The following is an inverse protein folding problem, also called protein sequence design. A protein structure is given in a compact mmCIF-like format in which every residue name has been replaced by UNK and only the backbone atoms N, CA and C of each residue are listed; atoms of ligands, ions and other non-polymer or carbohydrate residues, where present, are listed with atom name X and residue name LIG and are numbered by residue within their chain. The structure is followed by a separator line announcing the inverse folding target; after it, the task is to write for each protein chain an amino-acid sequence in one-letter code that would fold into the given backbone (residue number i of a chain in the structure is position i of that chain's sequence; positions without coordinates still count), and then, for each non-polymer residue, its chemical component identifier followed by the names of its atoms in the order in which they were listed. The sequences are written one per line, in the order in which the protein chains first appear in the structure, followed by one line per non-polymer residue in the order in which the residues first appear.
data_IF_126607488958
#
_entry.id   IF_126607488958
#
_cell.length_a   1.000
_cell.length_b   1.000
_cell.length_c   1.000
_cell.angle_alpha   90.00
_cell.angle_beta   90.00
_cell.angle_gamma   90.00
#
_symmetry.space_group_name_H-M   'P 1'
#
loop_
_entity.id
_entity.type
_entity.pdbx_description
1 polymer ?
#
# COMPACT_ATOMS: atom_id res chain seq x y z
N UNK A 1 -30.09 -14.77 5.90
CA UNK A 1 -28.20 -14.77 5.17
C UNK A 1 -27.86 -15.12 6.61
N UNK A 2 -27.04 -15.97 6.92
CA UNK A 2 -26.02 -15.72 8.29
C UNK A 2 -24.89 -14.75 8.17
N UNK A 3 -25.12 -13.67 8.37
CA UNK A 3 -24.00 -12.73 8.69
C UNK A 3 -22.94 -13.73 9.92
N UNK A 4 -21.92 -14.29 8.93
CA UNK A 4 -20.65 -14.70 9.54
C UNK A 4 -20.39 -13.23 9.87
N UNK A 5 -19.74 -12.69 10.84
CA UNK A 5 -19.66 -11.53 11.80
C UNK A 5 -18.82 -11.38 11.05
N UNK A 6 -18.11 -10.30 10.24
CA UNK A 6 -17.22 -9.70 9.71
C UNK A 6 -16.41 -9.26 10.37
N UNK A 7 -14.74 -9.55 10.41
CA UNK A 7 -14.28 -9.07 11.56
C UNK A 7 -12.64 -7.96 10.44
N UNK A 8 -11.80 -7.58 10.79
CA UNK A 8 -11.27 -6.78 10.49
C UNK A 8 -10.94 -6.98 9.57
N UNK A 9 -9.80 -8.61 9.62
CA UNK A 9 -8.82 -9.49 9.05
C UNK A 9 -9.77 -10.22 7.50
N UNK A 10 -11.32 -9.91 7.80
CA UNK A 10 -12.46 -10.41 6.81
C UNK A 10 -11.80 -9.15 5.57
N UNK A 11 -12.29 -8.24 6.51
CA UNK A 11 -11.97 -6.66 5.44
C UNK A 11 -10.88 -6.58 4.61
N UNK A 12 -9.33 -6.55 5.51
CA UNK A 12 -8.06 -6.15 4.64
C UNK A 12 -7.83 -7.18 4.13
N UNK A 13 -8.44 -8.75 4.13
CA UNK A 13 -8.21 -9.09 3.08
C UNK A 13 -8.86 -9.37 1.74
N UNK A 14 -10.01 -8.75 1.75
CA UNK A 14 -10.60 -8.19 0.71
C UNK A 14 -10.30 -7.22 -0.26
N UNK A 15 -9.99 -5.78 0.35
CA UNK A 15 -9.28 -4.58 0.41
C UNK A 15 -7.27 -5.25 -0.14
N UNK A 16 -7.33 -5.80 0.27
CA UNK A 16 -5.78 -5.78 -0.17
C UNK A 16 -5.96 -6.25 -1.84
N UNK A 17 -6.80 -6.97 -2.11
CA UNK A 17 -7.30 -8.22 -3.53
C UNK A 17 -7.55 -7.15 -4.35
N UNK A 18 -8.26 -6.03 -3.72
CA UNK A 18 -9.54 -5.57 -4.40
C UNK A 18 -9.20 -3.44 -4.87
N UNK A 19 -8.57 -3.00 -3.81
CA UNK A 19 -7.97 -2.13 -3.87
C UNK A 19 -6.90 -1.58 -4.65
N UNK A 20 -6.69 -0.42 -5.47
CA UNK A 20 -5.70 0.28 -5.66
C UNK A 20 -4.93 1.26 -4.74
N UNK A 21 -3.62 1.93 -4.74
CA UNK A 21 -3.39 2.53 -3.92
C UNK A 21 -4.04 3.95 -3.12
N UNK A 22 -4.84 4.19 -4.08
CA UNK A 22 -5.51 5.54 -4.03
C UNK A 22 -6.53 5.20 -2.94
N UNK A 23 -7.32 3.91 -3.18
CA UNK A 23 -8.71 3.30 -2.74
C UNK A 23 -8.40 3.40 -1.09
N UNK A 24 -6.93 2.50 -0.77
CA UNK A 24 -6.56 2.58 0.04
C UNK A 24 -5.99 3.65 0.90
N UNK A 25 -5.59 4.71 0.21
CA UNK A 25 -4.99 6.23 1.00
C UNK A 25 -6.53 6.64 1.17
N UNK A 26 -7.37 6.58 1.07
CA UNK A 26 -9.03 7.16 0.96
C UNK A 26 -9.56 6.40 1.96
N UNK A 27 -9.41 5.37 1.88
CA UNK A 27 -10.11 4.26 3.29
C UNK A 27 -9.51 5.20 4.57
N UNK A 28 -8.07 4.59 4.29
CA UNK A 28 -7.24 5.34 5.55
C UNK A 28 -7.94 6.43 6.16
N UNK A 29 -8.00 7.21 5.47
CA UNK A 29 -8.27 8.75 5.49
C UNK A 29 -9.43 8.75 6.40
N UNK A 30 -10.51 8.02 5.70
CA UNK A 30 -12.14 8.07 6.11
C UNK A 30 -12.14 7.73 7.67
N UNK A 31 -11.07 6.14 7.65
CA UNK A 31 -11.21 6.08 8.90
C UNK A 31 -10.26 7.21 10.23
N UNK A 32 -9.46 7.11 10.43
CA UNK A 32 -9.02 8.56 11.00
C UNK A 32 -9.07 9.70 11.12
N UNK A 33 -10.48 10.22 9.99
CA UNK A 33 -11.44 11.23 10.45
C UNK A 33 -12.30 10.78 11.23
N UNK A 34 -13.36 9.39 10.64
CA UNK A 34 -14.15 8.89 11.95
C UNK A 34 -13.90 9.10 12.98
N UNK A 35 -12.98 7.97 13.60
CA UNK A 35 -12.49 7.99 14.68
C UNK A 35 -12.03 9.41 15.08
N UNK A 36 -11.24 10.12 14.99
CA UNK A 36 -10.73 11.74 15.40
C UNK A 36 -12.15 12.40 15.37
N UNK A 37 -12.86 12.77 15.01
CA UNK A 37 -14.34 13.42 14.91
C UNK A 37 -15.29 12.51 15.44
N UNK A 38 -15.23 11.47 16.10
CA UNK A 38 -16.16 10.80 16.89
C UNK A 38 -17.51 10.63 15.81
N UNK A 39 -17.41 10.02 14.35
CA UNK A 39 -18.58 10.35 13.72
C UNK A 39 -17.82 9.11 13.25
N UNK A 40 -19.10 8.50 12.13
CA UNK A 40 -18.72 7.39 11.14
C UNK A 40 -18.36 7.53 10.01
N UNK A 41 -17.35 6.44 9.13
CA UNK A 41 -16.87 6.46 7.48
C UNK A 41 -18.09 6.84 7.02
N UNK A 42 -19.07 6.30 6.90
CA UNK A 42 -20.13 6.57 5.92
C UNK A 42 -19.96 8.08 5.93
N UNK A 43 -20.61 8.55 7.33
CA UNK A 43 -20.60 9.91 7.34
C UNK A 43 -19.72 10.35 6.78
N UNK A 44 -18.15 10.57 6.74
CA UNK A 44 -17.24 11.42 6.33
C UNK A 44 -17.04 10.76 4.98
N UNK A 45 -17.25 9.76 4.39
CA UNK A 45 -17.47 8.87 2.89
C UNK A 45 -18.19 10.42 2.17
N UNK A 46 -19.41 10.58 2.53
CA UNK A 46 -20.75 11.42 2.12
C UNK A 46 -20.00 13.07 1.98
N UNK A 47 -19.44 13.49 3.54
CA UNK A 47 -19.42 14.83 3.08
C UNK A 47 -17.67 15.59 2.36
N UNK A 48 -16.72 14.12 2.41
CA UNK A 48 -15.61 14.62 1.53
C UNK A 48 -15.58 13.84 0.06
N UNK A 49 -16.67 13.06 -0.40
CA UNK A 49 -16.74 12.69 -2.05
C UNK A 49 -15.90 11.38 -2.49
N UNK A 50 -15.86 10.68 -1.14
CA UNK A 50 -15.28 9.38 -1.41
C UNK A 50 -16.16 8.35 -2.35
N UNK A 51 -16.25 8.66 -3.89
CA UNK A 51 -17.09 8.03 -4.88
C UNK A 51 -16.77 6.63 -4.77
N UNK A 52 -15.15 6.67 -4.90
CA UNK A 52 -14.91 4.86 -5.60
C UNK A 52 -14.00 4.20 -4.74
N UNK A 53 -15.00 4.09 -3.07
CA UNK A 53 -14.97 3.14 -2.18
C UNK A 53 -16.29 2.58 -2.18
N UNK A 54 -16.23 1.43 -2.49
CA UNK A 54 -17.41 0.58 -1.98
C UNK A 54 -18.41 0.61 -0.94
N UNK A 55 -19.76 0.98 -0.88
CA UNK A 55 -20.13 1.12 0.07
C UNK A 55 -20.58 0.06 1.68
N UNK A 56 -20.44 -1.21 0.58
CA UNK A 56 -20.02 -2.56 1.38
C UNK A 56 -18.95 -2.31 2.46
N UNK A 57 -17.67 -1.95 1.71
CA UNK A 57 -16.37 -1.84 2.81
C UNK A 57 -16.57 -1.08 3.95
N UNK A 58 -17.59 0.08 3.59
CA UNK A 58 -17.95 1.09 4.50
C UNK A 58 -18.55 0.62 5.65
N UNK A 59 -19.75 0.01 5.45
CA UNK A 59 -20.69 -0.53 6.36
C UNK A 59 -19.85 -1.60 6.76
N UNK A 60 -18.90 -2.69 6.42
CA UNK A 60 -18.58 -3.45 7.41
C UNK A 60 -17.61 -2.81 8.45
N UNK A 61 -16.84 -1.26 7.95
CA UNK A 61 -15.83 -0.86 8.80
C UNK A 61 -16.78 -0.09 9.84
N UNK A 62 -17.70 0.79 9.41
CA UNK A 62 -18.58 1.23 10.68
C UNK A 62 -19.23 0.28 11.35
N UNK A 63 -19.23 -1.10 11.15
CA UNK A 63 -19.30 -2.19 12.28
C UNK A 63 -18.44 -2.69 13.16
N UNK A 64 -17.51 -2.52 12.81
CA UNK A 64 -16.29 -2.89 14.17
C UNK A 64 -16.30 -1.89 15.06
N UNK A 65 -15.73 -2.45 15.97
CA UNK A 65 -15.24 -1.84 17.98
C UNK A 65 -14.11 -0.83 17.21
N UNK A 66 -13.56 0.20 17.94
CA UNK A 66 -12.69 1.29 17.93
C UNK A 66 -11.99 0.32 17.99
N UNK A 67 -10.96 -0.34 17.95
CA UNK A 67 -9.95 -1.13 18.74
C UNK A 67 -9.31 -1.71 17.17
N UNK A 68 -10.52 -2.58 17.34
CA UNK A 68 -10.42 -2.78 15.36
C UNK A 68 -10.42 -1.72 14.33
N UNK A 69 -10.81 -1.18 14.38
CA UNK A 69 -10.89 0.01 13.43
C UNK A 69 -9.78 0.67 13.69
N UNK A 70 -8.90 1.07 14.65
CA UNK A 70 -7.91 1.84 14.97
C UNK A 70 -6.94 0.74 14.25
N UNK A 71 -6.50 -0.79 14.42
CA UNK A 71 -5.89 -2.02 14.26
C UNK A 71 -6.12 -1.93 12.55
N UNK A 72 -7.42 -2.21 11.82
CA UNK A 72 -7.65 -1.65 10.24
C UNK A 72 -6.76 -0.56 9.93
N UNK A 73 -6.89 0.63 10.35
CA UNK A 73 -6.13 1.91 9.71
C UNK A 73 -4.58 1.79 10.46
N UNK A 74 -4.39 0.73 10.94
CA UNK A 74 -2.99 0.60 11.13
C UNK A 74 -1.90 -0.23 10.18
N UNK A 75 -3.14 -1.04 9.83
CA UNK A 75 -2.52 -2.34 8.99
C UNK A 75 -2.81 -1.59 7.31
N UNK A 76 -3.92 -0.72 6.87
CA UNK A 76 -4.02 -0.09 6.06
C UNK A 76 -2.63 0.76 5.28
N UNK A 77 -1.73 1.43 6.93
CA UNK A 77 -0.98 2.45 6.52
C UNK A 77 0.26 1.63 6.27
N UNK A 78 0.36 0.87 6.87
CA UNK A 78 1.86 -0.38 6.91
C UNK A 78 1.94 -1.01 5.87
N UNK A 79 0.86 -1.01 5.13
CA UNK A 79 1.03 -1.49 3.88
C UNK A 79 1.47 -0.61 2.89
N UNK A 80 0.75 0.82 2.65
CA UNK A 80 0.94 1.93 1.83
C UNK A 80 2.63 2.44 2.21
N UNK A 81 2.85 2.16 3.27
CA UNK A 81 4.49 2.67 3.42
C UNK A 81 5.33 1.37 3.05
N UNK A 82 4.86 -0.11 3.04
CA UNK A 82 5.88 -1.14 2.36
C UNK A 82 5.83 -0.90 0.87
N UNK A 83 4.76 -0.56 0.59
CA UNK A 83 4.59 0.17 -1.02
C UNK A 83 5.52 0.94 -1.58
N UNK A 84 5.29 2.13 -0.56
CA UNK A 84 6.51 3.15 -0.73
C UNK A 84 7.71 2.92 -0.96
N UNK A 85 8.20 2.02 0.31
CA UNK A 85 9.93 1.46 0.59
C UNK A 85 10.16 0.95 -0.68
N UNK A 86 8.99 -0.16 -1.07
CA UNK A 86 9.10 -1.28 -2.18
C UNK A 86 9.81 -0.22 -3.29
N UNK A 87 8.72 0.44 -4.02
CA UNK A 87 8.98 1.77 -4.92
C UNK A 87 9.98 2.00 -5.12
N UNK A 88 10.71 2.90 -4.04
CA UNK A 88 11.88 3.38 -3.60
C UNK A 88 13.68 3.13 -3.86
N UNK A 89 13.12 1.63 -3.54
CA UNK A 89 14.33 0.76 -3.89
C UNK A 89 14.48 0.45 -5.14
N UNK A 90 13.36 0.33 -5.67
CA UNK A 90 13.31 -0.40 -7.53
C UNK A 90 14.00 0.60 -8.40
N UNK A 91 13.46 2.04 -8.04
CA UNK A 91 13.44 3.35 -8.68
C UNK A 91 15.29 3.81 -8.22
N UNK A 92 15.99 3.11 -7.13
CA UNK A 92 17.15 3.35 -6.83
C UNK A 92 17.90 2.19 -7.99
N UNK A 93 17.77 1.01 -7.84
CA UNK A 93 18.31 0.06 -8.74
C UNK A 93 18.34 -0.24 -10.50
N UNK A 94 16.79 1.00 -10.42
CA UNK A 94 16.85 1.24 -12.07
C UNK A 94 17.69 2.58 -12.62
N UNK A 95 18.15 3.05 -11.12
CA UNK A 95 19.04 4.18 -12.10
C UNK A 95 20.91 3.82 -11.64
N UNK A 96 20.84 2.55 -11.09
CA UNK A 96 22.59 2.20 -11.36
C UNK A 96 22.46 2.25 -12.30
N UNK A 97 23.75 2.50 -13.11
CA UNK A 97 24.38 2.04 -14.43
C UNK A 97 24.81 0.27 -14.34
N UNK A 98 24.99 -0.56 -15.44
CA UNK A 98 25.14 -1.67 -15.46
C UNK A 98 26.92 -1.35 -15.36
N UNK A 99 27.77 -1.31 -14.19
CA UNK A 99 29.05 -1.53 -14.38
C UNK A 99 29.36 -2.54 -15.29
N UNK A 100 28.95 -2.72 -16.26
CA UNK A 100 30.09 -4.07 -17.14
C UNK A 100 31.74 -3.48 -16.73
N UNK A 101 32.29 -4.51 -16.28
CA UNK A 101 33.46 -5.10 -16.04
C UNK A 101 34.02 -4.87 -17.23
N UNK A 102 34.97 -4.04 -17.88
CA UNK A 102 35.38 -3.92 -19.40
C UNK A 102 36.79 -4.68 -18.57
N UNK A 103 36.73 -5.95 -18.50
CA UNK A 103 37.97 -7.15 -18.80
C UNK A 103 39.21 -6.79 -19.47
N UNK A 104 40.01 -6.30 -19.17
CA UNK A 104 41.10 -5.92 -19.73
C UNK A 104 42.05 -7.05 -20.71
N UNK A 105 41.59 -6.76 -22.29
CA UNK A 105 42.48 -7.47 -23.24
C UNK A 105 43.87 -6.94 -23.11
N UNK A 106 44.38 -8.22 -22.06
CA UNK A 106 45.72 -8.18 -22.32
C UNK A 106 46.12 -8.72 -23.85
N UNK A 107 46.36 -7.51 -24.56
CA UNK A 107 47.16 -7.99 -25.83
C UNK A 107 48.31 -8.92 -25.64
N UNK A 108 48.89 -9.70 -26.85
CA UNK A 108 50.14 -10.14 -26.63
C UNK A 108 51.65 -9.49 -27.25
N UNK A 109 52.64 -9.32 -26.44
CA UNK A 109 53.68 -9.11 -26.67
C UNK A 109 54.08 -9.58 -27.96
N UNK A 110 54.18 -9.02 -29.05
CA UNK A 110 55.47 -9.53 -30.35
C UNK A 110 56.69 -9.17 -29.34
N UNK A 111 57.20 -10.48 -29.58
CA UNK A 111 58.71 -9.71 -29.68
C UNK A 111 59.36 -9.58 -31.38
N UNK A 112 60.00 -8.34 -30.90
CA UNK A 112 61.33 -8.36 -32.04
C UNK A 112 62.44 -7.59 -31.32
N UNK A 113 63.49 -8.59 -32.18
CA UNK A 113 64.69 -8.76 -32.02
C UNK A 113 65.44 -7.22 -32.79
N UNK A 114 66.55 -6.67 -32.09
CA UNK A 114 67.45 -6.12 -32.36
C UNK A 114 68.38 -5.57 -31.51
#
# INVERSE_FOLDING_TARGET
MNLTEINRLDILAHITGSFNRAQNTGLNCLIFLALREQTTIAYQKKEWGFEDIPQQIIVWCDSLEENDLIELGTDIAAGLLEELVTDSRDAQKAKRPTVQAIEPQNQPTLLSDY
#
